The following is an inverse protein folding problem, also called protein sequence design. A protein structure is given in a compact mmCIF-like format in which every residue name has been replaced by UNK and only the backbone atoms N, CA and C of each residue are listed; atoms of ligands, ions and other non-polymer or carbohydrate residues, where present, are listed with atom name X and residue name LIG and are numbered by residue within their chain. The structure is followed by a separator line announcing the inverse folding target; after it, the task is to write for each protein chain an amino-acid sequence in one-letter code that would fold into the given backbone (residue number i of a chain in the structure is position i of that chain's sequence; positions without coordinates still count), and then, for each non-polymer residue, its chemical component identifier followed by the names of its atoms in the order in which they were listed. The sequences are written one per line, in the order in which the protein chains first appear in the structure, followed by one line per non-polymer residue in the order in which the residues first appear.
data_IF_025869462288
#
_entry.id   IF_025869462288
#
_cell.length_a   1.000
_cell.length_b   1.000
_cell.length_c   1.000
_cell.angle_alpha   90.00
_cell.angle_beta   90.00
_cell.angle_gamma   90.00
#
_symmetry.space_group_name_H-M   'P 1'
#
loop_
_entity.id
_entity.type
_entity.pdbx_description
1 polymer ?
#
# COMPACT_ATOMS: atom_id res chain seq x y z
N UNK A 1 -5.64 -14.25 -17.34
CA UNK A 1 -4.16 -13.55 -17.31
C UNK A 1 -3.73 -12.83 -16.35
N UNK A 2 -2.59 -13.22 -15.57
CA UNK A 2 -1.86 -12.52 -14.31
C UNK A 2 -1.01 -11.53 -14.71
N UNK A 3 -1.10 -10.62 -13.84
CA UNK A 3 -0.13 -9.54 -14.09
C UNK A 3 0.51 -9.29 -12.71
N UNK A 4 2.07 -8.59 -13.25
CA UNK A 4 2.54 -7.89 -11.78
C UNK A 4 2.72 -6.37 -12.46
N UNK A 5 3.29 -5.46 -11.31
CA UNK A 5 3.65 -3.83 -11.34
C UNK A 5 4.67 -4.06 -10.18
N UNK A 6 5.67 -3.20 -10.11
CA UNK A 6 6.62 -2.71 -9.77
C UNK A 6 7.03 -1.57 -9.26
N UNK A 7 7.01 -1.12 -8.30
CA UNK A 7 7.38 0.78 -7.44
C UNK A 7 8.50 0.25 -6.51
N UNK A 8 9.57 1.16 -6.41
CA UNK A 8 10.95 1.24 -5.79
C UNK A 8 10.94 2.74 -5.55
N UNK A 9 11.11 2.86 -4.53
CA UNK A 9 12.14 4.35 -3.89
C UNK A 9 12.76 3.99 -3.02
N UNK A 10 13.78 4.55 -3.26
CA UNK A 10 14.98 4.65 -2.52
C UNK A 10 15.02 6.11 -1.56
N UNK A 11 14.73 6.13 -0.07
CA UNK A 11 14.77 7.00 0.68
C UNK A 11 16.11 7.19 1.64
N UNK A 12 16.25 7.54 1.81
CA UNK A 12 17.68 8.17 3.18
C UNK A 12 16.99 7.95 4.61
N UNK A 13 16.31 6.96 5.01
CA UNK A 13 16.03 6.62 6.13
C UNK A 13 16.20 5.14 6.12
N UNK A 14 16.64 4.61 7.68
CA UNK A 14 16.83 3.74 8.47
C UNK A 14 15.35 2.86 7.74
N UNK A 15 15.83 1.35 7.39
CA UNK A 15 14.42 0.74 7.05
C UNK A 15 13.30 0.47 8.10
N UNK A 16 13.83 0.34 9.21
CA UNK A 16 13.05 -0.29 10.96
C UNK A 16 12.39 0.94 10.91
N UNK A 17 13.04 2.29 10.80
CA UNK A 17 11.72 3.70 10.91
C UNK A 17 10.81 3.81 9.86
N UNK A 18 10.98 3.46 8.53
CA UNK A 18 9.78 3.11 7.42
C UNK A 18 9.16 1.81 7.48
N UNK A 19 9.95 0.99 8.34
CA UNK A 19 8.90 -0.46 8.41
C UNK A 19 7.91 -0.07 10.01
N UNK A 20 8.50 1.44 10.54
CA UNK A 20 7.12 1.40 11.63
C UNK A 20 5.94 1.90 11.37
N UNK A 21 5.88 2.63 9.47
CA UNK A 21 4.69 3.10 9.48
C UNK A 21 3.70 1.78 8.28
N UNK A 22 4.37 1.47 7.51
CA UNK A 22 4.20 -0.27 6.24
C UNK A 22 3.75 -1.06 7.45
N UNK A 23 4.78 -1.39 8.92
CA UNK A 23 4.13 -2.83 8.82
C UNK A 23 2.70 -1.98 9.39
N UNK A 24 2.40 -1.38 10.22
CA UNK A 24 1.14 -1.18 11.02
C UNK A 24 -0.14 -0.13 10.16
N UNK A 25 -1.31 -0.22 11.22
CA UNK A 25 -2.14 0.99 10.71
C UNK A 25 -1.81 2.16 10.46
N UNK A 26 -0.88 2.72 10.86
CA UNK A 26 -0.16 4.10 10.48
C UNK A 26 0.06 4.46 8.94
N UNK A 27 0.52 3.44 7.92
CA UNK A 27 0.09 3.96 6.63
C UNK A 27 -1.16 4.19 6.37
N UNK A 28 -1.97 3.15 6.74
CA UNK A 28 -3.47 3.89 6.38
C UNK A 28 -3.61 5.18 6.70
N UNK A 29 -3.84 5.34 8.00
CA UNK A 29 -3.93 6.42 8.78
C UNK A 29 -3.16 7.54 7.68
N UNK A 30 -2.25 7.80 7.90
CA UNK A 30 -1.17 8.72 7.74
C UNK A 30 -1.73 9.47 6.12
N UNK A 31 -2.42 8.15 5.42
CA UNK A 31 -2.42 8.36 3.52
C UNK A 31 -3.84 9.46 3.55
N UNK A 32 -4.96 8.74 4.46
CA UNK A 32 -5.86 9.66 4.42
C UNK A 32 -5.77 10.99 5.09
N UNK A 33 -4.89 10.81 6.36
CA UNK A 33 -4.59 12.20 6.52
C UNK A 33 -3.80 13.55 5.67
N UNK A 34 -2.77 13.01 4.59
CA UNK A 34 -1.69 13.59 3.68
C UNK A 34 -2.50 13.27 2.45
N UNK A 35 -2.70 12.73 2.53
CA UNK A 35 -3.41 11.79 0.49
C UNK A 35 -4.54 11.74 0.35
N UNK A 36 -5.83 12.57 0.78
CA UNK A 36 -6.89 12.31 0.55
C UNK A 36 -7.71 11.91 -0.95
N UNK A 37 -6.71 12.67 -1.38
CA UNK A 37 -7.32 12.53 -2.96
C UNK A 37 -6.71 10.74 -3.19
N UNK A 38 -6.27 10.08 -2.80
CA UNK A 38 -5.48 8.64 -3.10
C UNK A 38 -6.23 8.25 -2.21
N UNK A 39 -6.62 8.06 -0.71
CA UNK A 39 -7.60 7.23 -0.18
C UNK A 39 -8.59 8.23 0.68
N UNK A 40 -9.69 8.39 0.69
CA UNK A 40 -10.51 9.31 0.96
C UNK A 40 -10.94 8.94 2.39
N UNK A 41 -11.44 7.72 2.70
CA UNK A 41 -11.72 7.18 4.14
C UNK A 41 -11.35 5.95 4.25
N UNK A 42 -10.40 5.49 5.36
CA UNK A 42 -10.41 4.05 6.03
C UNK A 42 -11.39 3.63 7.43
N UNK A 43 -12.09 2.75 6.93
CA UNK A 43 -12.76 2.24 8.74
C UNK A 43 -12.21 0.90 8.51
N UNK A 44 -11.60 0.95 10.12
CA UNK A 44 -10.99 -0.71 10.09
C UNK A 44 -12.39 -1.57 10.66
N UNK A 45 -12.62 -2.48 9.99
CA UNK A 45 -13.78 -3.27 10.42
C UNK A 45 -13.78 -4.46 11.11
N UNK A 46 -12.35 -5.28 10.70
CA UNK A 46 -12.06 -6.19 11.66
C UNK A 46 -10.57 -6.30 12.30
N UNK A 47 -10.17 -6.42 13.55
CA UNK A 47 -8.99 -6.83 13.56
C UNK A 47 -8.22 -5.11 14.09
N UNK A 48 -6.64 -5.89 14.98
CA UNK A 48 -5.86 -4.64 15.56
C UNK A 48 -4.87 -3.98 14.73
N UNK A 49 -4.33 -4.54 13.21
CA UNK A 49 -3.54 -3.83 12.72
C UNK A 49 -2.32 -5.06 12.23
N UNK A 50 -2.74 -6.48 12.82
CA UNK A 50 -2.44 -7.66 12.92
C UNK A 50 -2.74 -8.61 11.29
N UNK A 51 -2.04 -9.78 11.50
CA UNK A 51 -2.83 -10.96 10.83
C UNK A 51 -4.12 -10.87 10.79
N UNK A 52 -5.04 -10.67 9.78
CA UNK A 52 -6.92 -11.00 9.98
C UNK A 52 -6.89 -9.44 9.55
N UNK A 53 -6.61 -8.26 9.81
CA UNK A 53 -7.16 -7.11 9.77
C UNK A 53 -7.88 -6.81 8.38
N UNK A 54 -8.92 -6.55 8.43
CA UNK A 54 -9.77 -6.34 7.67
C UNK A 54 -10.00 -4.69 7.42
N UNK A 55 -10.02 -4.04 6.28
CA UNK A 55 -9.98 -2.54 6.36
C UNK A 55 -10.89 -2.26 5.31
N UNK A 56 -11.76 -1.18 5.29
CA UNK A 56 -12.69 -0.87 4.32
C UNK A 56 -11.93 0.55 3.72
N UNK A 57 -11.54 0.36 2.66
CA UNK A 57 -10.93 1.65 1.78
C UNK A 57 -12.17 2.55 0.80
N UNK A 58 -12.53 3.66 1.09
CA UNK A 58 -13.56 4.43 0.27
C UNK A 58 -12.05 5.63 -0.41
N UNK A 59 -12.56 5.46 -1.66
CA UNK A 59 -11.41 6.10 -3.02
C UNK A 59 -12.82 7.58 -3.27
N UNK A 60 -11.81 8.18 -3.61
CA UNK A 60 -12.46 9.58 -4.11
C UNK A 60 -13.63 9.56 -5.54
N UNK A 61 -14.57 10.37 -5.32
CA UNK A 61 -15.68 9.96 -6.61
C UNK A 61 -15.15 10.57 -7.53
N UNK A 62 -15.35 10.03 -8.93
CA UNK A 62 -14.92 10.64 -10.20
C UNK A 62 -13.12 10.36 -11.17
N UNK A 63 -13.07 9.16 -10.22
CA UNK A 63 -11.93 8.54 -10.90
C UNK A 63 -12.16 7.17 -11.78
N UNK A 64 -11.24 6.74 -12.32
CA UNK A 64 -11.76 5.54 -13.22
C UNK A 64 -11.64 3.93 -12.34
N UNK A 65 -11.01 4.65 -11.60
CA UNK A 65 -10.66 3.28 -10.71
C UNK A 65 -11.92 2.52 -9.57
N UNK A 66 -11.25 1.78 -8.81
CA UNK A 66 -12.74 1.14 -8.08
C UNK A 66 -13.39 2.70 -7.22
N UNK A 67 -14.73 2.46 -6.44
CA UNK A 67 -15.26 3.34 -5.73
C UNK A 67 -14.67 2.91 -4.05
N UNK A 68 -14.77 2.01 -3.73
CA UNK A 68 -14.06 1.11 -2.68
C UNK A 68 -13.42 -0.33 -2.50
N UNK A 69 -12.81 -0.46 -1.80
CA UNK A 69 -12.68 -1.85 -1.59
C UNK A 69 -12.65 -2.66 0.14
N UNK A 70 -12.57 -3.98 0.25
CA UNK A 70 -11.96 -4.09 1.55
C UNK A 70 -10.56 -4.95 1.24
N UNK A 71 -9.48 -5.10 1.77
CA UNK A 71 -8.76 -5.47 1.86
C UNK A 71 -8.24 -6.14 3.54
N UNK A 72 -7.64 -7.37 3.48
CA UNK A 72 -7.16 -8.20 4.36
C UNK A 72 -5.49 -8.44 4.64
N UNK A 73 -5.22 -8.05 5.55
CA UNK A 73 -3.90 -8.66 6.07
C UNK A 73 -3.46 -9.83 6.11
N UNK A 74 -2.92 -10.52 4.87
CA UNK A 74 -2.37 -12.66 5.11
C UNK A 74 -1.16 -12.18 5.07
N UNK A 75 -0.44 -11.66 5.57
CA UNK A 75 1.49 -11.96 5.83
C UNK A 75 2.30 -10.30 6.27
N UNK A 76 2.58 -10.37 7.50
CA UNK A 76 3.15 -9.24 8.52
C UNK A 76 4.66 -10.19 8.95
N UNK A 77 5.54 -9.69 8.16
CA UNK A 77 7.06 -10.63 8.88
C UNK A 77 7.41 -9.25 9.12
N UNK A 78 8.29 -9.00 10.49
CA UNK A 78 8.62 -7.94 11.12
C UNK A 78 9.84 -8.08 10.72
N UNK A 79 10.30 -9.47 10.64
CA UNK A 79 11.52 -9.64 10.65
C UNK A 79 12.38 -9.32 9.10
N UNK A 80 11.78 -9.48 7.90
CA UNK A 80 12.01 -9.16 6.52
C UNK A 80 11.04 -7.70 6.44
N UNK A 81 10.55 -6.99 6.94
CA UNK A 81 9.71 -6.02 6.94
C UNK A 81 8.69 -5.94 5.71
N UNK A 82 8.55 -7.30 5.08
CA UNK A 82 7.25 -7.46 4.43
C UNK A 82 5.54 -7.42 5.08
N UNK A 83 4.93 -6.82 4.52
CA UNK A 83 3.46 -7.20 4.44
C UNK A 83 2.57 -7.39 3.26
N UNK A 84 1.42 -8.05 3.26
CA UNK A 84 0.76 -8.43 2.07
C UNK A 84 -0.67 -8.72 2.75
N UNK A 85 -1.45 -7.91 1.52
CA UNK A 85 -3.02 -7.53 1.96
C UNK A 85 -3.06 -7.92 0.70
N UNK A 86 -4.65 -8.40 0.98
CA UNK A 86 -5.26 -9.38 -0.39
C UNK A 86 -6.80 -8.14 -0.63
N UNK A 87 -7.40 -7.98 -1.81
CA UNK A 87 -9.15 -7.52 -1.98
C UNK A 87 -9.46 -8.75 -1.75
N UNK A 88 -10.48 -8.40 -0.73
CA UNK A 88 -11.65 -9.63 -0.12
C UNK A 88 -13.01 -9.29 -0.66
N UNK A 89 -13.37 -7.93 -1.00
CA UNK A 89 -14.47 -7.00 -1.61
C UNK A 89 -14.73 -6.09 -2.30
N UNK A 90 -15.34 -6.41 -3.48
CA UNK A 90 -15.63 -4.85 -3.87
C UNK A 90 -14.12 -4.85 -5.17
N UNK A 91 -13.67 -3.09 -5.33
CA UNK A 91 -13.49 -2.79 -6.43
C UNK A 91 -12.94 -3.57 -7.42
N UNK A 92 -11.85 -4.11 -7.57
CA UNK A 92 -11.00 -4.96 -8.83
C UNK A 92 -11.94 -6.32 -8.97
N UNK A 93 -12.24 -7.01 -7.97
CA UNK A 93 -13.11 -8.31 -7.78
C UNK A 93 -14.28 -8.01 -8.63
N UNK A 94 -15.06 -6.31 -8.94
CA UNK A 94 -16.39 -6.30 -9.49
C UNK A 94 -15.97 -6.07 -10.57
N UNK A 95 -14.76 -5.96 -11.28
CA UNK A 95 -14.15 -5.69 -13.06
C UNK A 95 -13.94 -6.86 -13.58
N UNK A 96 -13.61 -8.18 -12.84
CA UNK A 96 -13.82 -9.49 -13.43
C UNK A 96 -11.95 -9.72 -12.61
N UNK A 97 -11.47 -9.42 -11.75
CA UNK A 97 -10.45 -9.73 -11.42
C UNK A 97 -10.70 -10.80 -10.34
N UNK A 98 -10.05 -12.14 -10.25
CA UNK A 98 -9.96 -12.97 -9.80
C UNK A 98 -9.08 -13.14 -8.58
N UNK A 99 -7.98 -12.04 -8.38
CA UNK A 99 -7.21 -11.78 -7.21
C UNK A 99 -6.28 -10.57 -7.29
N UNK A 100 -6.22 -9.96 -6.46
CA UNK A 100 -5.32 -8.58 -6.34
C UNK A 100 -4.65 -8.08 -5.08
N UNK A 101 -3.28 -8.91 -4.55
CA UNK A 101 -2.52 -8.51 -3.89
C UNK A 101 -1.75 -7.18 -3.86
N UNK A 102 -1.15 -6.67 -2.85
CA UNK A 102 -0.30 -5.74 -2.78
C UNK A 102 0.78 -6.25 -2.01
N UNK A 103 2.18 -5.71 -1.94
CA UNK A 103 2.93 -6.44 -0.87
C UNK A 103 3.64 -4.88 -1.04
N UNK A 104 4.06 -5.05 0.45
CA UNK A 104 5.18 -3.76 0.67
C UNK A 104 6.14 -4.35 1.17
N UNK A 105 7.56 -4.12 1.17
CA UNK A 105 8.62 -4.49 1.48
C UNK A 105 9.94 -3.47 1.42
N UNK A 106 10.06 -3.24 2.65
CA UNK A 106 11.26 -2.16 3.15
C UNK A 106 12.84 -3.11 3.32
N UNK A 107 13.19 -2.43 2.11
CA UNK A 107 14.74 -3.48 1.91
C UNK A 107 15.86 -2.70 2.47
N UNK A 108 16.77 -2.62 3.17
CA UNK A 108 17.76 -2.16 3.93
C UNK A 108 18.88 -2.09 1.93
N UNK A 109 19.33 -0.59 2.24
CA UNK A 109 19.94 -0.42 1.14
C UNK A 109 21.49 0.03 1.54
N UNK A 110 21.69 1.01 2.88
CA UNK A 110 22.94 0.81 3.87
C UNK A 110 22.55 0.91 5.31
N UNK A 111 22.49 -0.03 5.72
CA UNK A 111 22.00 -0.49 6.54
C UNK A 111 22.60 0.26 7.68
N UNK A 112 21.20 0.85 8.57
CA UNK A 112 21.08 1.93 9.19
C UNK A 112 21.16 3.41 9.19
N UNK A 113 20.89 3.40 7.42
CA UNK A 113 21.20 4.85 6.71
C UNK A 113 19.80 5.34 6.03
N UNK A 114 20.27 4.27 5.11
CA UNK A 114 19.21 4.38 3.89
C UNK A 114 18.44 3.08 3.61
N UNK A 115 17.49 3.20 3.06
CA UNK A 115 16.17 1.69 2.80
C UNK A 115 15.49 1.86 1.31
N UNK A 116 14.86 0.95 0.70
CA UNK A 116 14.34 0.83 -0.40
C UNK A 116 12.71 0.36 -0.10
N UNK A 117 12.33 1.59 -0.51
CA UNK A 117 10.23 0.96 -0.39
C UNK A 117 9.84 0.41 -1.46
N UNK A 118 9.18 -0.71 -1.28
CA UNK A 118 9.62 -1.89 -2.76
C UNK A 118 7.68 -2.22 -2.23
N UNK A 119 6.93 -1.54 -3.44
CA UNK A 119 5.74 -1.63 -4.03
C UNK A 119 5.28 -2.69 -4.79
N UNK A 120 4.72 -4.03 -4.65
CA UNK A 120 4.03 -4.82 -5.67
C UNK A 120 2.43 -5.18 -5.76
N UNK A 121 2.19 -5.20 -6.96
CA UNK A 121 0.88 -5.41 -7.02
C UNK A 121 1.02 -7.00 -7.91
N UNK A 122 0.29 -7.72 -7.72
CA UNK A 122 0.01 -9.03 -8.47
C UNK A 122 -1.17 -9.08 -8.10
N UNK A 123 -1.45 -9.74 -9.40
CA UNK A 123 -3.32 -9.70 -9.70
C UNK A 123 -3.76 -10.68 -11.21
N UNK A 124 -4.52 -11.45 -11.01
CA UNK A 124 -5.31 -11.99 -12.05
C UNK A 124 -6.82 -11.67 -12.62
N UNK A 125 -6.76 -11.36 -13.94
CA UNK A 125 -8.67 -10.84 -14.74
C UNK A 125 -8.54 -11.96 -15.43
N UNK A 126 -9.87 -12.25 -15.36
CA UNK A 126 -10.69 -13.40 -16.17
C UNK A 126 -9.87 -12.73 -17.63
N UNK A 127 -10.21 -13.90 -18.91
CA UNK A 127 -9.36 -13.49 -19.85
C UNK A 127 -10.60 -12.51 -20.52
N UNK A 128 -12.30 -12.63 -20.62
CA UNK A 128 -12.94 -11.84 -20.95
C UNK A 128 -12.86 -10.04 -20.55
N UNK A 129 -12.20 -10.18 -19.21
CA UNK A 129 -12.00 -8.91 -19.01
C UNK A 129 -10.56 -8.33 -18.70
N UNK A 130 -10.09 -8.81 -19.78
CA UNK A 130 -8.47 -8.72 -20.12
C UNK A 130 -8.05 -7.50 -20.20
N UNK A 131 -8.88 -6.43 -20.73
CA UNK A 131 -8.93 -5.02 -20.87
C UNK A 131 -9.08 -4.22 -19.89
N UNK A 132 -9.32 -4.90 -18.68
CA UNK A 132 -9.34 -3.40 -17.42
C UNK A 132 -7.99 -4.10 -16.96
N UNK A 133 -7.16 -4.64 -17.21
CA UNK A 133 -5.66 -4.72 -16.55
C UNK A 133 -4.96 -3.67 -16.82
N UNK A 134 -5.50 -2.66 -17.59
CA UNK A 134 -4.55 -1.33 -17.93
C UNK A 134 -5.49 -0.14 -17.07
N UNK A 135 -6.28 -0.47 -16.18
CA UNK A 135 -7.01 0.32 -15.21
C UNK A 135 -5.81 0.11 -13.75
N UNK A 136 -5.08 -0.99 -13.82
CA UNK A 136 -4.11 -1.28 -12.34
C UNK A 136 -2.95 -0.24 -13.25
N UNK A 137 -2.04 0.23 -12.21
CA UNK A 137 -0.90 1.07 -12.14
C UNK A 137 -0.35 1.48 -10.63
N UNK A 138 0.98 1.68 -11.05
CA UNK A 138 1.97 1.93 -9.79
C UNK A 138 1.44 3.20 -9.07
N UNK A 139 0.56 3.95 -9.62
CA UNK A 139 0.41 5.89 -9.07
C UNK A 139 0.25 5.92 -7.72
N UNK A 140 -0.73 5.44 -7.51
CA UNK A 140 -1.00 5.06 -5.87
C UNK A 140 -0.13 4.91 -4.92
N UNK A 141 0.45 3.85 -5.12
CA UNK A 141 1.76 2.94 -4.71
C UNK A 141 2.65 3.69 -4.74
N UNK A 142 2.99 4.51 -5.80
CA UNK A 142 4.48 5.60 -5.51
C UNK A 142 4.13 7.01 -5.03
N UNK A 143 3.07 7.44 -4.69
CA UNK A 143 2.91 8.70 -4.35
C UNK A 143 2.38 8.58 -2.79
N UNK A 144 2.06 7.13 -2.38
CA UNK A 144 2.22 6.91 -0.77
C UNK A 144 3.80 6.68 -0.35
N UNK A 145 4.25 5.84 -1.31
CA UNK A 145 5.79 5.89 -0.65
C UNK A 145 6.39 7.67 -0.43
N UNK A 146 6.40 8.05 -1.50
CA UNK A 146 6.75 9.61 -1.84
C UNK A 146 6.45 10.40 -0.14
N UNK A 147 4.71 9.94 -0.43
CA UNK A 147 4.53 10.76 0.76
C UNK A 147 4.95 10.65 2.51
N UNK A 148 5.33 9.12 2.28
CA UNK A 148 5.94 8.52 3.76
C UNK A 148 7.39 8.75 3.90
N UNK A 149 8.03 9.05 3.01
CA UNK A 149 9.11 9.52 2.42
C UNK A 149 9.34 10.74 3.46
N UNK A 150 8.50 11.49 2.25
CA UNK A 150 8.56 13.05 2.66
C UNK A 150 8.20 13.37 4.34
N UNK A 151 6.97 12.51 4.65
CA UNK A 151 6.67 12.59 6.09
C UNK A 151 7.32 12.86 7.19
N UNK A 152 8.42 11.59 7.03
CA UNK A 152 9.60 10.60 7.97
C UNK A 152 10.83 11.68 7.85
N UNK A 153 10.78 12.25 6.74
CA UNK A 153 11.89 12.84 6.56
C UNK A 153 12.38 14.03 7.13
N UNK A 154 10.89 15.08 7.33
CA UNK A 154 10.11 16.24 7.94
C UNK A 154 10.41 15.87 9.29
N UNK A 155 9.89 14.88 9.81
CA UNK A 155 9.89 14.44 11.25
C UNK A 155 11.60 14.59 11.71
N UNK A 156 12.03 13.35 11.31
CA UNK A 156 13.51 14.01 11.88
C UNK A 156 14.23 15.30 11.78
N UNK A 157 14.22 16.24 10.83
CA UNK A 157 14.41 17.54 10.09
C UNK A 157 13.43 18.07 12.01
N UNK A 158 12.93 17.71 11.94
CA UNK A 158 12.16 18.65 13.45
C UNK A 158 12.48 18.00 14.37
N UNK A 159 13.13 16.95 14.60
CA UNK A 159 13.55 16.00 15.93
C UNK A 159 14.96 16.50 16.36
N UNK A 160 15.46 16.86 15.14
CA UNK A 160 17.15 17.47 14.97
C UNK A 160 17.08 18.91 16.08
N UNK A 161 15.71 19.50 15.83
CA UNK A 161 15.74 21.35 16.40
C UNK A 161 15.10 21.17 17.85
#
# INVERSE_FOLDING_TARGET
MKGTLCHELEVGLPAGQVWGVYGTLRLGQLVVELLPNVIQKLDIVEGDGGVGTVLHLTFPTGTSGPQFYKEKFVKIDDENRLKEAIVVEGGYLEMGFLSFLIRFEIIDKEAGVSSIIKSTIEYEVEEEHAGNASLVTTAAVAAIAECVSGYLTKEKSGASN
#
